data_IF_031078259373
#
_entry.id   IF_031078259373
#
_cell.length_a   1.000
_cell.length_b   1.000
_cell.length_c   1.000
_cell.angle_alpha   90.00
_cell.angle_beta   90.00
_cell.angle_gamma   90.00
#
_symmetry.space_group_name_H-M   'P 1'
#
loop_
_entity.id
_entity.type
_entity.pdbx_description
1 polymer ?
#
# COMPACT_ATOMS: atom_id res chain seq x y z
N UNK A 1 3.24 0.65 -39.26
CA UNK A 1 2.30 1.25 -37.79
C UNK A 1 3.20 2.48 -37.83
N UNK A 2 2.53 3.91 -37.88
CA UNK A 2 3.37 4.67 -37.26
C UNK A 2 3.87 5.18 -35.68
N UNK A 3 4.80 5.58 -35.27
CA UNK A 3 5.01 5.85 -33.96
C UNK A 3 3.95 6.66 -33.08
N UNK A 4 3.20 7.40 -34.19
CA UNK A 4 1.91 7.99 -33.56
C UNK A 4 0.49 7.36 -33.19
N UNK A 5 0.44 6.75 -33.85
CA UNK A 5 -1.09 5.50 -33.93
C UNK A 5 -0.52 4.56 -32.18
N UNK A 6 0.74 4.23 -32.20
CA UNK A 6 0.63 3.20 -30.90
C UNK A 6 0.82 4.36 -29.94
N UNK A 7 1.14 5.43 -29.68
CA UNK A 7 1.06 6.60 -28.68
C UNK A 7 -0.37 6.64 -28.46
N UNK A 8 -0.76 7.00 -29.43
CA UNK A 8 -2.48 7.34 -29.37
C UNK A 8 -3.65 6.29 -28.76
N UNK A 9 -2.98 4.96 -28.89
CA UNK A 9 -4.27 3.93 -28.27
C UNK A 9 -3.22 3.38 -27.17
N UNK A 10 -1.97 3.71 -26.53
CA UNK A 10 -1.32 3.77 -25.52
C UNK A 10 -1.75 4.72 -24.58
N UNK A 11 -2.34 5.91 -24.77
CA UNK A 11 -2.69 7.07 -23.87
C UNK A 11 -4.44 6.91 -23.63
N UNK A 12 -4.99 5.82 -24.88
CA UNK A 12 -6.61 5.87 -24.53
C UNK A 12 -6.34 5.17 -23.83
N UNK A 13 -5.71 3.83 -23.61
CA UNK A 13 -5.24 2.58 -22.56
C UNK A 13 -5.02 3.38 -21.44
N UNK A 14 -4.33 4.34 -21.11
CA UNK A 14 -3.81 5.09 -19.91
C UNK A 14 -5.01 5.71 -19.37
N UNK A 15 -5.87 6.46 -19.89
CA UNK A 15 -7.20 6.88 -19.55
C UNK A 15 -7.92 5.97 -19.22
N UNK A 16 -8.75 5.28 -19.81
CA UNK A 16 -9.35 4.25 -19.96
C UNK A 16 -8.96 3.54 -17.96
N UNK A 17 -7.54 2.89 -18.04
CA UNK A 17 -7.24 2.94 -16.67
C UNK A 17 -7.31 3.57 -15.68
N UNK A 18 -6.82 4.96 -16.07
CA UNK A 18 -7.06 5.91 -15.04
C UNK A 18 -8.55 5.98 -14.20
N UNK A 19 -9.39 6.12 -15.34
CA UNK A 19 -10.73 6.13 -15.08
C UNK A 19 -11.52 4.71 -14.09
N UNK A 20 -11.17 4.28 -15.13
CA UNK A 20 -11.14 2.68 -13.53
C UNK A 20 -10.85 2.68 -12.57
N UNK A 21 -9.47 3.13 -12.55
CA UNK A 21 -8.47 3.32 -11.22
C UNK A 21 -9.89 4.66 -10.02
N UNK A 22 -10.14 5.34 -10.42
CA UNK A 22 -11.07 6.81 -9.33
C UNK A 22 -12.64 5.35 -9.47
N UNK A 23 -13.03 5.26 -10.38
CA UNK A 23 -14.23 3.95 -10.08
C UNK A 23 -13.83 3.47 -9.22
N UNK A 24 -12.72 2.21 -8.90
CA UNK A 24 -12.52 1.23 -7.93
C UNK A 24 -12.54 2.23 -6.37
N UNK A 25 -11.08 3.18 -6.89
CA UNK A 25 -10.89 3.90 -5.59
C UNK A 25 -12.29 4.40 -5.11
N UNK A 26 -13.03 5.17 -5.61
CA UNK A 26 -14.39 5.77 -4.67
C UNK A 26 -15.40 4.43 -4.15
N UNK A 27 -15.51 3.58 -5.18
CA UNK A 27 -16.29 1.89 -4.13
C UNK A 27 -15.64 1.74 -3.19
N UNK A 28 -14.25 1.67 -3.04
CA UNK A 28 -13.61 1.34 -1.65
C UNK A 28 -13.60 2.70 -0.72
N UNK A 29 -14.56 3.73 -0.56
CA UNK A 29 -14.59 4.47 -0.39
C UNK A 29 -16.20 4.64 0.34
N UNK A 30 -16.78 3.63 -0.52
CA UNK A 30 -18.14 3.37 -0.23
C UNK A 30 -18.41 2.11 0.71
N UNK A 31 -17.83 1.26 0.12
CA UNK A 31 -17.16 -0.06 0.81
C UNK A 31 -16.11 -0.30 1.45
N UNK A 32 -15.71 0.63 2.15
CA UNK A 32 -13.92 0.14 3.01
C UNK A 32 -13.78 -1.10 3.74
N UNK A 33 -14.84 -1.72 4.10
CA UNK A 33 -14.67 -2.98 4.26
C UNK A 33 -14.15 -4.31 3.30
N UNK A 34 -15.00 -3.82 2.33
CA UNK A 34 -14.65 -5.09 1.05
C UNK A 34 -13.48 -4.42 0.69
N UNK A 35 -12.92 -3.16 0.42
CA UNK A 35 -12.09 -2.98 -0.16
C UNK A 35 -10.80 -3.50 0.95
N UNK A 36 -10.70 -3.27 2.06
CA UNK A 36 -9.79 -4.09 2.88
C UNK A 36 -9.92 -5.18 3.08
N UNK A 37 -10.49 -6.06 2.80
CA UNK A 37 -10.55 -7.58 2.14
C UNK A 37 -10.25 -7.70 0.98
N UNK A 38 -10.20 -7.02 0.33
CA UNK A 38 -9.71 -7.54 -0.74
C UNK A 38 -8.32 -6.89 -0.69
N UNK A 39 -7.72 -6.21 -0.04
CA UNK A 39 -6.34 -6.20 0.04
C UNK A 39 -5.64 -6.70 0.98
N UNK A 40 -6.09 -7.63 2.03
CA UNK A 40 -5.96 -8.54 3.15
C UNK A 40 -5.35 -9.74 2.16
N UNK A 41 -6.44 -10.01 1.51
CA UNK A 41 -6.42 -11.43 0.24
C UNK A 41 -5.23 -11.19 -0.83
N UNK A 42 -4.90 -10.33 -1.46
CA UNK A 42 -4.24 -9.76 -2.24
C UNK A 42 -2.80 -9.62 -1.47
N UNK A 43 -2.58 -9.23 -0.07
CA UNK A 43 -1.43 -9.83 0.86
C UNK A 43 -1.41 -10.89 1.23
N UNK A 44 -2.25 -11.77 1.19
CA UNK A 44 -2.16 -13.25 1.49
C UNK A 44 -1.40 -14.02 0.34
N UNK A 45 -2.41 -13.36 -0.78
CA UNK A 45 -1.85 -14.40 -2.00
C UNK A 45 0.11 -13.98 -2.02
N UNK A 46 0.20 -12.96 -2.33
CA UNK A 46 1.57 -12.37 -1.74
C UNK A 46 2.62 -12.75 -1.28
N UNK A 47 2.32 -13.24 0.14
CA UNK A 47 2.61 -13.97 1.40
C UNK A 47 3.16 -15.56 0.76
N UNK A 48 1.96 -16.07 -0.40
CA UNK A 48 2.17 -17.61 -0.37
C UNK A 48 3.05 -17.46 -1.96
N UNK A 49 3.07 -16.21 -2.55
CA UNK A 49 4.36 -16.59 -3.99
C UNK A 49 5.86 -16.51 -3.23
N UNK A 50 5.89 -14.93 -2.02
CA UNK A 50 7.13 -14.86 -1.55
C UNK A 50 7.63 -16.23 -0.30
N UNK A 51 6.66 -17.26 -0.04
CA UNK A 51 7.03 -18.35 0.76
C UNK A 51 7.90 -19.31 -0.51
N UNK A 52 6.80 -19.62 -1.89
CA UNK A 52 7.27 -20.19 -3.01
C UNK A 52 8.62 -19.49 -3.23
N UNK A 53 9.18 -18.28 -3.63
CA UNK A 53 10.51 -18.01 -3.92
C UNK A 53 11.26 -18.40 -2.93
N UNK A 54 11.29 -18.11 -1.51
CA UNK A 54 12.01 -19.05 -0.48
C UNK A 54 12.20 -20.06 -1.03
N UNK A 55 11.57 -21.33 -0.80
CA UNK A 55 11.33 -22.24 -1.26
C UNK A 55 12.31 -22.69 -2.51
N UNK A 56 12.47 -21.62 -3.87
CA UNK A 56 13.07 -21.77 -4.88
C UNK A 56 14.75 -21.25 -4.01
N UNK A 57 14.88 -20.43 -3.72
CA UNK A 57 15.84 -20.10 -2.87
C UNK A 57 16.70 -21.17 -2.45
N UNK A 58 15.81 -21.98 -1.42
CA UNK A 58 16.95 -22.85 -0.61
C UNK A 58 17.53 -24.02 -1.87
N UNK A 59 17.16 -24.13 -2.60
CA UNK A 59 17.66 -25.19 -3.67
C UNK A 59 19.40 -24.47 -4.19
N UNK A 60 19.37 -23.57 -3.74
CA UNK A 60 20.57 -22.61 -4.98
C UNK A 60 21.47 -22.11 -3.40
N UNK A 61 21.07 -21.97 -2.16
CA UNK A 61 22.46 -21.86 -1.24
C UNK A 61 22.43 -23.34 -1.11
N UNK A 62 24.45 -22.75 -0.42
CA UNK A 62 24.96 -24.04 -0.69
C UNK A 62 25.35 -24.33 0.81
N UNK A 63 24.81 -24.00 1.74
CA UNK A 63 25.02 -24.45 3.45
C UNK A 63 24.04 -24.60 3.83
N UNK A 64 23.96 -25.75 4.67
CA UNK A 64 23.00 -26.82 5.39
C UNK A 64 22.08 -25.62 6.46
N UNK A 65 22.47 -24.91 6.49
CA UNK A 65 21.96 -24.11 7.60
C UNK A 65 21.25 -22.92 7.10
N UNK A 66 21.56 -22.02 5.78
CA UNK A 66 20.86 -21.35 4.97
C UNK A 66 19.62 -21.98 4.52
N UNK A 67 19.90 -23.36 4.11
CA UNK A 67 18.42 -24.30 4.04
C UNK A 67 17.73 -24.52 4.51
N UNK A 68 18.37 -24.44 5.94
CA UNK A 68 17.39 -24.73 6.97
C UNK A 68 16.14 -23.18 7.13
N UNK A 69 17.31 -22.42 7.69
CA UNK A 69 16.66 -20.72 7.32
C UNK A 69 15.34 -20.68 6.13
N UNK A 70 16.18 -20.87 4.98
CA UNK A 70 14.78 -20.12 3.89
C UNK A 70 13.71 -21.00 4.25
N UNK A 71 13.84 -22.74 4.42
CA UNK A 71 12.63 -23.29 4.81
C UNK A 71 11.55 -23.45 5.82
N UNK A 72 12.44 -22.65 7.04
CA UNK A 72 11.93 -22.25 8.19
C UNK A 72 11.20 -20.42 7.43
N UNK A 73 11.68 -19.86 7.03
CA UNK A 73 11.04 -18.54 6.44
C UNK A 73 9.58 -18.76 5.70
N UNK A 74 9.99 -19.91 4.52
CA UNK A 74 8.83 -20.50 3.29
C UNK A 74 7.81 -20.84 4.51
N UNK A 75 8.13 -21.91 5.59
CA UNK A 75 6.78 -22.05 6.11
C UNK A 75 6.01 -21.22 7.21
N UNK A 76 7.06 -19.90 7.12
CA UNK A 76 6.53 -18.84 8.28
C UNK A 76 5.18 -18.41 7.12
N UNK A 77 5.88 -17.72 5.68
CA UNK A 77 5.17 -17.23 4.71
C UNK A 77 4.02 -17.66 4.15
N UNK A 78 3.86 -19.03 3.63
CA UNK A 78 3.01 -20.09 3.31
C UNK A 78 1.57 -20.05 4.54
N UNK A 79 1.76 -20.37 5.96
CA UNK A 79 1.33 -20.20 7.37
C UNK A 79 0.43 -19.19 7.57
N UNK A 80 1.17 -18.03 7.15
CA UNK A 80 0.89 -16.10 7.31
C UNK A 80 -0.32 -16.33 6.04
N UNK A 81 0.53 -16.98 5.11
CA UNK A 81 -0.59 -16.37 3.61
C UNK A 81 -2.09 -17.17 3.99
N UNK A 82 -2.04 -18.16 3.84
CA UNK A 82 -3.13 -19.20 3.99
C UNK A 82 -3.88 -18.78 4.96
N UNK A 83 -3.58 -18.35 6.30
CA UNK A 83 -4.29 -17.91 7.43
C UNK A 83 -5.22 -16.68 6.89
N UNK A 84 -4.13 -15.80 6.56
CA UNK A 84 -4.76 -14.60 6.00
C UNK A 84 -5.87 -14.43 4.70
N UNK A 85 -6.16 -15.66 4.05
CA UNK A 85 -7.03 -15.85 3.01
C UNK A 85 -8.15 -17.13 3.33
N UNK A 86 -7.44 -17.85 4.51
CA UNK A 86 -9.04 -18.36 5.41
C UNK A 86 -9.74 -17.20 6.23
N UNK A 87 -8.76 -16.53 7.03
CA UNK A 87 -9.71 -15.10 7.92
C UNK A 87 -9.23 -14.30 7.34
N UNK A 88 -10.15 -13.33 6.31
CA UNK A 88 -9.30 -12.00 5.91
C UNK A 88 -9.69 -11.01 6.81
N UNK A 89 -10.99 -11.18 7.46
CA UNK A 89 -10.89 -10.31 8.96
C UNK A 89 -9.89 -10.11 10.08
N UNK A 90 -9.54 -11.50 10.53
CA UNK A 90 -8.50 -11.34 11.66
C UNK A 90 -6.98 -10.77 10.71
N UNK A 91 -6.93 -10.67 9.65
CA UNK A 91 -5.63 -10.34 8.74
C UNK A 91 -6.04 -9.25 8.15
N UNK A 92 -7.58 -8.21 8.49
CA UNK A 92 -7.71 -7.05 8.39
C UNK A 92 -6.97 -6.34 9.54
N UNK A 93 -7.60 -6.59 11.02
CA UNK A 93 -7.39 -6.52 12.33
C UNK A 93 -5.66 -6.70 12.40
N UNK A 94 -4.55 -7.51 11.65
CA UNK A 94 -3.21 -7.45 11.83
C UNK A 94 -2.51 -6.47 10.71
N UNK A 95 -3.35 -5.91 10.28
CA UNK A 95 -2.78 -5.08 9.17
C UNK A 95 -2.95 -3.36 9.74
N UNK A 96 -3.50 -3.71 10.25
CA UNK A 96 -4.36 -2.53 11.11
C UNK A 96 -3.57 -2.19 12.21
N UNK A 97 -3.26 -2.88 13.15
CA UNK A 97 -2.08 -2.99 13.93
C UNK A 97 -0.99 -2.39 13.87
N UNK A 98 -0.17 -3.22 11.77
CA UNK A 98 0.97 -3.19 11.86
C UNK A 98 0.81 -1.16 11.00
N UNK A 99 -0.66 -0.99 10.59
CA UNK A 99 -0.10 0.33 10.47
C UNK A 99 -0.46 1.47 11.38
N UNK A 100 -1.15 0.99 12.67
CA UNK A 100 -1.24 1.80 13.80
C UNK A 100 0.26 1.66 14.40
N UNK A 101 1.02 0.80 13.99
CA UNK A 101 2.63 0.33 15.07
C UNK A 101 3.61 1.59 13.94
N UNK A 102 3.22 1.41 12.83
CA UNK A 102 4.05 2.39 11.78
C UNK A 102 3.58 3.49 12.06
N UNK A 103 2.48 4.13 11.89
CA UNK A 103 2.08 5.59 12.58
C UNK A 103 2.82 5.84 13.25
N UNK A 104 2.67 5.69 14.79
CA UNK A 104 3.48 5.19 16.08
C UNK A 104 4.95 5.86 15.63
N UNK A 105 5.30 4.59 14.76
CA UNK A 105 6.83 4.79 15.09
C UNK A 105 7.54 5.93 14.13
N UNK A 106 6.49 6.26 12.69
CA UNK A 106 6.57 7.73 11.95
C UNK A 106 6.78 8.80 13.05
N UNK A 107 5.45 8.80 13.82
CA UNK A 107 5.20 10.37 14.22
C UNK A 107 6.46 10.50 15.91
N UNK A 108 6.71 9.12 16.20
CA UNK A 108 8.19 9.40 17.40
C UNK A 108 9.36 9.86 16.45
N UNK A 109 9.46 9.43 15.00
CA UNK A 109 10.87 9.74 14.41
C UNK A 109 10.46 11.28 13.83
N UNK A 110 9.70 11.65 13.48
CA UNK A 110 9.11 13.44 13.15
C UNK A 110 9.42 13.84 14.51
N UNK A 111 8.56 13.91 15.92
CA UNK A 111 8.96 14.01 16.50
C UNK A 111 10.59 14.43 17.46
N UNK A 112 10.79 13.23 17.44
CA UNK A 112 12.51 14.08 17.77
C UNK A 112 12.96 14.44 16.79
N UNK A 113 13.48 14.29 15.17
CA UNK A 113 13.81 14.97 14.46
C UNK A 113 13.32 16.10 14.38
N UNK A 114 11.85 16.87 13.97
CA UNK A 114 11.80 18.24 14.36
C UNK A 114 12.02 18.69 15.81
N UNK A 115 12.54 18.31 16.74
CA UNK A 115 13.32 19.10 17.94
C UNK A 115 14.67 19.61 17.30
N UNK A 116 15.16 18.32 16.33
CA UNK A 116 16.29 18.71 16.62
C UNK A 116 16.54 19.91 14.95
N UNK A 117 15.08 20.28 13.91
CA UNK A 117 15.16 20.99 12.86
C UNK A 117 14.16 22.09 13.76
N UNK A 118 14.10 22.93 14.97
CA UNK A 118 13.56 23.57 15.41
C UNK A 118 13.93 24.92 14.76
N UNK A 119 15.35 24.98 14.39
CA UNK A 119 15.21 26.53 13.72
C UNK A 119 15.92 26.57 12.35
N UNK A 120 14.78 25.29 11.92
CA UNK A 120 14.99 25.41 10.20
C UNK A 120 13.54 26.17 9.28
N UNK A 121 13.11 26.04 8.35
CA UNK A 121 11.85 26.54 7.81
C UNK A 121 11.11 24.99 7.41
N UNK A 122 10.61 24.74 8.73
CA UNK A 122 9.87 23.18 8.36
C UNK A 122 9.81 22.44 9.27
N UNK A 123 10.95 22.95 10.10
CA UNK A 123 10.94 22.20 11.50
C UNK A 123 9.68 21.85 12.61
N UNK A 124 8.55 23.29 12.94
CA UNK A 124 7.51 23.51 13.51
C UNK A 124 6.67 22.45 13.04
N UNK A 125 6.31 22.33 11.60
CA UNK A 125 5.49 21.24 10.76
C UNK A 125 5.57 20.27 10.85
N UNK A 126 6.92 19.50 10.96
CA UNK A 126 7.24 18.04 11.51
C UNK A 126 6.77 17.60 12.60
N UNK A 127 7.19 18.38 13.77
CA UNK A 127 6.43 18.37 15.09
C UNK A 127 5.03 18.16 15.34
N UNK A 128 4.28 19.25 14.57
CA UNK A 128 2.54 19.06 14.44
C UNK A 128 2.38 17.82 13.29
N UNK A 129 3.04 16.91 12.76
CA UNK A 129 2.58 16.20 11.87
C UNK A 129 2.87 15.05 12.24
N UNK A 130 4.22 14.66 13.10
CA UNK A 130 4.53 13.67 14.58
C UNK A 130 3.34 13.42 15.75
N UNK A 131 3.28 14.97 16.36
CA UNK A 131 1.92 14.84 17.23
C UNK A 131 0.52 13.72 16.22
N UNK A 132 0.29 14.27 15.34
CA UNK A 132 -0.68 13.96 14.94
C UNK A 132 -0.95 12.47 14.49
N UNK A 133 0.02 11.98 14.29
CA UNK A 133 0.59 10.54 13.57
C UNK A 133 0.35 9.65 14.48
N UNK A 134 1.04 10.57 16.15
CA UNK A 134 1.11 9.62 17.55
C UNK A 134 -0.11 9.69 17.49
N UNK A 135 -1.22 10.97 17.81
CA UNK A 135 -2.64 10.89 18.58
C UNK A 135 -3.13 9.42 17.43
N UNK A 136 -3.62 9.99 16.20
CA UNK A 136 -4.15 8.73 15.61
C UNK A 136 -3.75 7.28 15.15
N UNK A 137 -2.39 7.05 15.52
CA UNK A 137 -2.08 5.87 16.00
C UNK A 137 -2.58 4.76 17.19
N UNK A 138 -2.53 6.17 18.11
CA UNK A 138 -3.16 5.59 19.86
C UNK A 138 -4.56 5.41 19.50
N UNK A 139 -5.49 6.56 18.91
CA UNK A 139 -6.89 6.19 18.45
C UNK A 139 -7.12 5.62 18.19
N UNK A 140 -6.40 4.61 17.29
CA UNK A 140 -6.40 3.20 15.68
C UNK A 140 -6.57 2.49 17.02
N UNK A 141 -5.54 2.35 17.26
CA UNK A 141 -5.29 1.26 18.43
C UNK A 141 -6.39 0.73 19.50
N UNK A 142 -6.33 2.44 19.88
CA UNK A 142 -8.06 1.92 21.36
C UNK A 142 -9.06 1.79 21.34
N UNK A 143 -9.60 1.96 19.35
CA UNK A 143 -10.35 1.07 18.68
C UNK A 143 -10.49 0.21 18.21
N UNK A 144 -9.61 -0.70 18.50
CA UNK A 144 -9.62 -2.60 17.70
C UNK A 144 -10.55 -3.26 18.80
N UNK A 145 -11.44 -3.92 17.67
CA UNK A 145 -11.29 -4.19 15.95
C UNK A 145 -12.52 -3.16 15.47
N UNK A 146 -12.75 -2.60 16.17
CA UNK A 146 -13.56 -1.71 15.16
C UNK A 146 -12.99 -0.62 14.16
N UNK A 147 -11.69 -0.19 14.52
CA UNK A 147 -11.00 0.16 13.42
C UNK A 147 -11.01 -0.41 12.26
N UNK A 148 -10.57 -1.38 11.98
CA UNK A 148 -9.67 -2.43 11.55
C UNK A 148 -10.94 -2.45 10.41
N UNK A 149 -12.48 -2.31 10.42
CA UNK A 149 -13.74 -1.96 9.02
C UNK A 149 -13.14 -1.63 8.51
N UNK A 150 -12.97 0.16 8.67
CA UNK A 150 -12.70 1.20 7.72
C UNK A 150 -11.51 1.50 7.61
N UNK A 151 -10.18 1.30 8.26
CA UNK A 151 -8.98 2.00 8.35
C UNK A 151 -8.17 2.13 7.32
N UNK A 152 -8.16 0.64 6.64
CA UNK A 152 -7.17 0.13 5.56
C UNK A 152 -8.06 0.28 4.42
N UNK A 153 -9.26 -0.11 4.51
CA UNK A 153 -9.85 0.21 2.85
C UNK A 153 -9.73 1.64 2.62
N UNK A 154 -10.32 3.02 3.50
CA UNK A 154 -10.51 3.93 3.48
C UNK A 154 -9.11 4.54 2.66
N UNK A 155 -7.97 4.40 3.84
CA UNK A 155 -6.35 4.72 3.12
C UNK A 155 -6.34 4.09 2.04
N UNK A 156 -6.57 2.60 1.32
CA UNK A 156 -6.46 2.08 -0.23
C UNK A 156 -6.96 3.06 -0.63
N UNK A 157 -8.17 3.20 -0.68
CA UNK A 157 -9.20 4.00 -1.80
C UNK A 157 -8.74 5.27 -1.77
N UNK A 158 -8.42 5.92 -0.82
CA UNK A 158 -7.83 7.10 -0.71
C UNK A 158 -6.82 7.09 -1.90
N UNK A 159 -5.36 6.26 -1.63
CA UNK A 159 -4.57 5.86 -2.50
C UNK A 159 -4.68 5.61 -3.49
N UNK A 160 -5.73 5.00 -4.16
CA UNK A 160 -5.84 4.32 -5.62
C UNK A 160 -6.65 5.64 -5.86
N UNK A 161 -7.55 6.51 -5.59
CA UNK A 161 -8.11 8.04 -6.41
C UNK A 161 -7.20 8.74 -6.53
N UNK A 162 -5.68 8.88 -5.36
CA UNK A 162 -5.05 10.25 -5.89
C UNK A 162 -4.33 9.55 -6.80
N UNK A 163 -4.09 8.00 -6.80
CA UNK A 163 -2.51 7.45 -7.97
C UNK A 163 -3.97 7.55 -9.76
N UNK A 164 -4.99 7.22 -9.24
CA UNK A 164 -6.06 7.41 -10.59
C UNK A 164 -6.09 9.21 -10.94
N UNK A 165 -6.34 9.90 -10.30
CA UNK A 165 -6.07 11.43 -10.49
C UNK A 165 -4.81 11.94 -11.09
N UNK A 166 -4.06 11.53 -10.71
CA UNK A 166 -2.53 11.82 -11.32
C UNK A 166 -2.49 11.22 -12.49
N UNK A 167 -2.71 9.98 -12.47
CA UNK A 167 -2.30 9.46 -14.06
C UNK A 167 -3.16 10.01 -15.19
N UNK A 168 -4.53 9.87 -14.77
CA UNK A 168 -5.53 10.57 -15.43
C UNK A 168 -4.80 12.46 -15.93
N UNK A 169 -4.04 13.04 -14.93
CA UNK A 169 -4.14 14.30 -15.63
C UNK A 169 -2.67 14.58 -16.24
N UNK A 170 -1.61 13.00 -15.81
CA UNK A 170 -0.62 13.21 -16.82
C UNK A 170 -0.93 12.74 -18.14
N UNK A 171 -1.63 11.65 -18.39
CA UNK A 171 -2.43 10.57 -19.47
C UNK A 171 -2.51 12.28 -20.12
N UNK A 172 -3.56 12.82 -20.00
CA UNK A 172 -4.10 14.26 -20.68
C UNK A 172 -3.23 15.10 -21.05
N UNK A 173 -2.42 15.24 -20.09
CA UNK A 173 -1.08 16.44 -20.78
C UNK A 173 -0.39 15.63 -22.06
N UNK A 174 0.02 14.24 -21.85
CA UNK A 174 0.36 13.50 -22.73
C UNK A 174 -0.33 13.93 -24.21
N UNK A 175 -1.63 13.43 -23.65
CA UNK A 175 -2.55 13.41 -25.14
C UNK A 175 -2.26 14.78 -25.64
N UNK A 176 -2.35 15.96 -25.19
CA UNK A 176 -2.48 17.45 -25.64
C UNK A 176 -0.95 17.24 -26.30
N UNK A 177 0.28 17.32 -25.79
CA UNK A 177 1.08 16.85 -26.39
C UNK A 177 1.37 16.35 -27.67
N UNK A 178 1.15 15.10 -27.59
CA UNK A 178 0.55 14.08 -28.92
C UNK A 178 0.07 14.97 -29.82
N UNK A 179 -1.07 15.74 -30.01
CA UNK A 179 -1.98 16.11 -30.60
C UNK A 179 -1.80 17.56 -31.27
N UNK A 180 -0.68 18.09 -30.41
CA UNK A 180 0.15 19.24 -30.52
C UNK A 180 1.47 19.58 -31.79
N UNK A 181 2.06 17.79 -31.36
CA UNK A 181 2.59 17.97 -32.44
C UNK A 181 2.79 18.03 -33.89
N UNK A 182 3.31 18.50 -34.92
CA UNK A 182 3.02 18.48 -36.34
C UNK A 182 2.94 17.35 -37.31
#
# INVERSE_FOLDING_TARGET
>A
MSVRSIARESIGWSIALSVLMILVGLFALIAPLAAGVAVTTVIGWLLLLSGATHVWFAWHVRSAGAVVWEALVALAYFFGGIYLLLHPLAGLVSLTLILSAYLLVKGIVELVGGFGLRGMPGGGWMLLDGVFSIVVALMIWAHLPSSAAWVPGTLVGIAILFSGFSRLLLSLAARRVVTALP
#
